data_IF_785027626825
#
_entry.id   IF_785027626825
#
_cell.length_a   1.000
_cell.length_b   1.000
_cell.length_c   1.000
_cell.angle_alpha   90.00
_cell.angle_beta   90.00
_cell.angle_gamma   90.00
#
_symmetry.space_group_name_H-M   'P 1'
#
loop_
_entity.id
_entity.type
_entity.pdbx_description
1 polymer ?
#
# COMPACT_ATOMS: atom_id res chain seq x y z
N UNK A 1 -56.96 13.73 -26.34
CA UNK A 1 -56.33 13.44 -26.77
C UNK A 1 -54.93 13.48 -26.34
N UNK A 2 -54.66 12.42 -25.43
CA UNK A 2 -53.73 12.29 -24.53
C UNK A 2 -51.99 11.05 -25.08
N UNK A 3 -51.55 11.73 -26.21
CA UNK A 3 -50.80 10.44 -26.57
C UNK A 3 -49.35 10.50 -24.85
N UNK A 4 -48.97 9.32 -24.60
CA UNK A 4 -48.49 9.18 -23.58
C UNK A 4 -47.34 8.70 -24.86
N UNK A 5 -46.21 9.06 -24.69
CA UNK A 5 -45.09 8.95 -25.39
C UNK A 5 -43.96 8.09 -24.43
N UNK A 6 -44.53 6.24 -24.97
CA UNK A 6 -43.38 5.50 -24.18
C UNK A 6 -42.29 5.46 -25.19
N UNK A 7 -40.94 6.04 -24.44
CA UNK A 7 -39.40 5.80 -25.06
C UNK A 7 -39.30 4.43 -24.45
N UNK A 8 -39.25 3.07 -25.23
CA UNK A 8 -38.58 2.28 -24.79
C UNK A 8 -37.24 2.23 -25.57
N UNK A 9 -36.78 2.80 -24.70
CA UNK A 9 -35.21 2.87 -24.75
C UNK A 9 -34.98 1.19 -24.14
N UNK A 10 -34.86 0.31 -25.40
CA UNK A 10 -34.03 -1.16 -25.83
C UNK A 10 -32.63 -1.23 -25.19
N UNK A 11 -32.30 -1.45 -23.98
CA UNK A 11 -31.28 -1.22 -23.87
C UNK A 11 -30.20 -1.96 -24.79
N UNK A 12 -29.09 -1.56 -25.78
CA UNK A 12 -27.99 -1.67 -26.25
C UNK A 12 -27.13 -3.82 -25.71
N UNK A 13 -27.42 -4.25 -26.40
CA UNK A 13 -26.23 -5.16 -25.98
C UNK A 13 -24.18 -4.69 -25.73
N UNK A 14 -24.29 -3.93 -25.68
CA UNK A 14 -22.85 -3.06 -25.10
C UNK A 14 -23.57 -2.49 -23.76
N UNK A 15 -24.78 -2.05 -23.62
CA UNK A 15 -25.16 -1.48 -22.39
C UNK A 15 -25.15 -2.62 -21.56
N UNK A 16 -25.57 -3.89 -21.63
CA UNK A 16 -25.66 -5.10 -21.24
C UNK A 16 -24.75 -5.93 -20.68
N UNK A 17 -23.77 -6.08 -21.51
CA UNK A 17 -22.36 -5.88 -20.66
C UNK A 17 -21.36 -5.33 -20.12
N UNK A 18 -21.35 -3.78 -20.31
CA UNK A 18 -20.99 -2.75 -19.71
C UNK A 18 -21.91 -3.11 -18.10
N UNK A 19 -22.98 -3.79 -17.85
CA UNK A 19 -23.56 -3.74 -16.56
C UNK A 19 -23.27 -4.59 -16.07
N UNK A 20 -23.31 -5.78 -16.22
CA UNK A 20 -22.49 -7.04 -16.03
C UNK A 20 -21.32 -6.81 -15.47
N UNK A 21 -20.37 -6.70 -15.94
CA UNK A 21 -18.54 -6.12 -15.69
C UNK A 21 -18.77 -5.32 -14.30
N UNK A 22 -19.87 -4.25 -14.28
CA UNK A 22 -19.62 -3.63 -13.18
C UNK A 22 -20.06 -3.99 -12.42
N UNK A 23 -21.18 -5.43 -12.27
CA UNK A 23 -21.67 -5.67 -11.14
C UNK A 23 -20.66 -6.64 -10.95
N UNK A 24 -20.01 -7.29 -11.66
CA UNK A 24 -18.98 -8.23 -11.20
C UNK A 24 -17.73 -7.73 -10.61
N UNK A 25 -17.25 -6.70 -10.92
CA UNK A 25 -16.54 -5.62 -10.07
C UNK A 25 -16.76 -5.27 -8.88
N UNK A 26 -18.49 -5.29 -8.29
CA UNK A 26 -18.81 -4.99 -7.16
C UNK A 26 -18.86 -5.72 -6.35
N UNK A 27 -18.81 -6.78 -6.67
CA UNK A 27 -19.80 -8.51 -6.07
C UNK A 27 -18.11 -8.65 -5.94
N UNK A 28 -16.86 -8.78 -6.58
CA UNK A 28 -15.68 -8.53 -6.01
C UNK A 28 -15.12 -7.73 -4.99
N UNK A 29 -15.76 -6.46 -5.43
CA UNK A 29 -15.07 -5.58 -3.98
C UNK A 29 -15.73 -6.08 -2.72
N UNK A 30 -17.36 -6.06 -3.06
CA UNK A 30 -18.13 -6.58 -1.43
C UNK A 30 -17.47 -7.74 -0.77
N UNK A 31 -16.88 -8.53 -1.70
CA UNK A 31 -16.43 -9.88 -0.98
C UNK A 31 -14.73 -9.69 -0.29
N UNK A 32 -14.31 -8.99 -1.23
CA UNK A 32 -13.00 -8.09 -0.49
C UNK A 32 -13.24 -7.88 1.26
N UNK A 33 -14.55 -6.92 1.05
CA UNK A 33 -14.43 -5.62 2.16
C UNK A 33 -15.02 -6.54 3.08
N UNK A 34 -15.67 -7.56 2.84
CA UNK A 34 -16.25 -8.46 3.96
C UNK A 34 -15.01 -10.01 4.77
N UNK A 35 -14.01 -9.73 3.94
CA UNK A 35 -12.73 -10.84 4.26
C UNK A 35 -12.86 -12.30 3.70
N UNK A 36 -14.35 -12.20 2.61
CA UNK A 36 -14.94 -13.46 2.23
C UNK A 36 -13.53 -14.14 1.15
N UNK A 37 -13.14 -15.12 1.77
CA UNK A 37 -11.85 -15.53 0.73
C UNK A 37 -12.39 -16.68 -0.54
N UNK A 38 -13.72 -17.06 -0.23
CA UNK A 38 -14.10 -18.04 -1.04
C UNK A 38 -15.27 -17.64 -2.04
N UNK A 39 -15.91 -15.99 -1.56
CA UNK A 39 -16.50 -15.58 -2.85
C UNK A 39 -15.41 -14.35 -3.65
N UNK A 40 -14.61 -14.06 -2.86
CA UNK A 40 -13.01 -13.50 -3.92
C UNK A 40 -12.94 -14.66 -5.51
N UNK A 41 -12.42 -15.69 -4.07
CA UNK A 41 -12.16 -16.81 -5.32
C UNK A 41 -12.98 -16.96 -6.77
N UNK A 42 -14.43 -17.10 -6.13
CA UNK A 42 -15.32 -17.11 -7.28
C UNK A 42 -15.52 -15.62 -7.98
N UNK A 43 -15.51 -14.95 -7.65
CA UNK A 43 -15.31 -13.23 -8.33
C UNK A 43 -14.35 -13.56 -9.01
N UNK A 44 -13.34 -13.31 -8.79
CA UNK A 44 -11.85 -13.66 -9.60
C UNK A 44 -12.01 -14.90 -10.72
N UNK A 45 -12.68 -15.24 -10.78
CA UNK A 45 -12.74 -16.70 -11.35
C UNK A 45 -13.71 -15.97 -12.89
N UNK A 46 -14.56 -15.24 -11.98
CA UNK A 46 -15.61 -14.75 -13.64
C UNK A 46 -15.02 -13.16 -13.65
N UNK A 47 -13.64 -12.88 -13.52
CA UNK A 47 -13.39 -11.37 -14.31
C UNK A 47 -12.56 -11.15 -14.98
N UNK A 48 -12.91 -10.63 -16.07
CA UNK A 48 -11.88 -10.25 -17.44
C UNK A 48 -11.13 -9.08 -16.99
N UNK A 49 -11.27 -8.22 -16.29
CA UNK A 49 -10.85 -6.57 -16.34
C UNK A 49 -9.64 -7.00 -15.40
N UNK A 50 -8.61 -6.33 -15.50
CA UNK A 50 -7.35 -6.56 -14.55
C UNK A 50 -6.95 -5.25 -13.56
N UNK A 51 -7.52 -4.20 -14.07
CA UNK A 51 -7.51 -2.73 -13.09
C UNK A 51 -8.12 -3.10 -12.12
N UNK A 52 -9.90 -3.44 -12.06
CA UNK A 52 -10.52 -3.63 -11.04
C UNK A 52 -9.98 -4.91 -9.92
N UNK A 53 -9.15 -5.82 -10.16
CA UNK A 53 -8.70 -6.59 -9.70
C UNK A 53 -7.21 -5.95 -8.64
N UNK A 54 -6.83 -4.70 -9.39
CA UNK A 54 -5.56 -4.12 -9.07
C UNK A 54 -5.95 -3.38 -7.89
N UNK A 55 -7.84 -2.67 -8.02
CA UNK A 55 -8.39 -1.92 -7.08
C UNK A 55 -8.54 -3.05 -5.76
N UNK A 56 -9.07 -4.02 -5.83
CA UNK A 56 -9.39 -5.06 -4.82
C UNK A 56 -8.30 -5.82 -3.79
N UNK A 57 -6.95 -5.66 -5.02
CA UNK A 57 -5.53 -6.32 -4.38
C UNK A 57 -5.85 -4.93 -3.32
N UNK A 58 -5.43 -3.49 -3.72
CA UNK A 58 -4.88 -2.66 -3.01
C UNK A 58 -6.41 -2.71 -1.56
N UNK A 59 -7.51 -2.68 -1.83
CA UNK A 59 -8.31 -2.52 -0.71
C UNK A 59 -8.04 -3.94 0.27
N UNK A 60 -7.86 -5.14 -0.39
CA UNK A 60 -7.46 -5.85 0.50
C UNK A 60 -6.20 -5.71 1.44
N UNK A 61 -5.69 -5.28 0.74
CA UNK A 61 -4.15 -4.98 1.79
C UNK A 61 -4.08 -3.53 2.89
N UNK A 62 -4.78 -2.69 2.25
CA UNK A 62 -5.27 -1.82 3.59
C UNK A 62 -6.30 -2.22 4.50
N UNK A 63 -6.81 -3.17 4.35
CA UNK A 63 -8.26 -3.51 5.36
C UNK A 63 -7.59 -4.63 6.01
N UNK A 64 -6.18 -5.46 5.72
CA UNK A 64 -5.40 -6.31 6.42
C UNK A 64 -5.70 -7.54 6.12
N UNK A 65 -6.20 -7.72 4.72
CA UNK A 65 -6.68 -9.14 4.51
C UNK A 65 -5.36 -10.19 3.37
N UNK A 66 -4.60 -10.58 4.50
CA UNK A 66 -3.16 -10.80 4.01
C UNK A 66 -3.56 -11.61 3.08
N UNK A 67 -4.23 -13.08 3.36
CA UNK A 67 -4.58 -14.24 2.54
C UNK A 67 -5.62 -13.90 1.08
N UNK A 68 -6.30 -12.57 1.12
CA UNK A 68 -6.62 -12.07 -0.03
C UNK A 68 -5.71 -11.97 -0.76
N UNK A 69 -4.91 -10.52 -0.57
CA UNK A 69 -4.09 -10.44 -1.30
C UNK A 69 -2.97 -10.83 -1.65
N UNK A 70 -2.65 -12.04 -1.30
CA UNK A 70 -1.63 -13.08 -1.32
C UNK A 70 -2.43 -13.64 -3.16
N UNK A 71 -3.78 -14.10 -2.24
CA UNK A 71 -4.75 -14.90 -3.33
C UNK A 71 -4.94 -14.17 -5.20
N UNK A 72 -4.87 -12.78 -4.77
CA UNK A 72 -5.33 -12.04 -5.55
C UNK A 72 -3.67 -11.81 -7.02
N UNK A 73 -2.65 -11.67 -5.94
CA UNK A 73 -1.56 -11.46 -6.76
C UNK A 73 -0.98 -12.92 -7.19
N UNK A 74 -1.35 -14.01 -6.37
CA UNK A 74 -1.01 -15.45 -7.07
C UNK A 74 -1.82 -15.99 -8.27
N UNK A 75 -3.18 -15.57 -8.31
CA UNK A 75 -4.21 -16.13 -9.31
C UNK A 75 -4.48 -15.46 -10.66
N UNK A 76 -4.68 -13.70 -10.35
CA UNK A 76 -4.77 -12.54 -11.05
C UNK A 76 -3.71 -12.19 -11.45
N UNK A 77 -2.68 -11.63 -10.70
CA UNK A 77 -2.01 -10.70 -10.56
C UNK A 77 -0.15 -11.14 -10.83
N UNK A 78 0.34 -12.05 -11.60
CA UNK A 78 1.32 -12.73 -11.01
C UNK A 78 2.45 -12.27 -11.72
N UNK A 79 2.64 -11.81 -12.14
CA UNK A 79 3.09 -10.81 -13.34
C UNK A 79 3.36 -8.95 -12.23
N UNK A 80 2.14 -8.45 -12.28
CA UNK A 80 1.95 -7.40 -11.79
C UNK A 80 2.77 -6.25 -10.39
N UNK A 81 4.01 -6.23 -10.57
CA UNK A 81 5.03 -5.51 -9.89
C UNK A 81 4.48 -4.15 -9.77
N UNK A 82 3.80 -3.50 -10.34
CA UNK A 82 3.10 -2.35 -9.83
C UNK A 82 2.13 -2.12 -9.32
N UNK A 83 1.20 -2.96 -9.29
CA UNK A 83 -0.16 -3.63 -8.30
C UNK A 83 0.09 -3.87 -7.07
N UNK A 84 1.37 -5.08 -6.78
CA UNK A 84 1.71 -5.18 -5.48
C UNK A 84 2.37 -4.05 -4.65
N UNK A 85 3.55 -3.19 -5.72
CA UNK A 85 3.99 -2.16 -5.12
C UNK A 85 2.73 -1.35 -4.87
N UNK A 86 1.47 -1.14 -5.35
CA UNK A 86 0.94 -0.09 -4.79
C UNK A 86 -0.25 -1.13 -3.88
N UNK A 87 -0.14 -2.15 -3.16
CA UNK A 87 -0.69 -2.40 -2.71
C UNK A 87 -0.35 -2.39 -1.13
N UNK A 88 0.89 -3.05 -1.58
CA UNK A 88 1.91 -2.84 -0.25
C UNK A 88 2.26 -1.65 0.24
N UNK A 89 2.46 -0.13 -0.58
CA UNK A 89 2.09 1.02 -0.20
C UNK A 89 0.57 1.45 0.57
N UNK A 90 -0.19 0.69 0.22
CA UNK A 90 -1.62 0.70 0.82
C UNK A 90 -1.96 0.22 2.68
N UNK A 91 -0.70 -0.79 2.51
CA UNK A 91 -0.81 -1.24 3.72
C UNK A 91 0.14 -0.85 4.44
N UNK A 92 1.07 -0.47 3.83
CA UNK A 92 1.93 0.74 4.95
C UNK A 92 1.41 1.52 5.42
N UNK A 93 0.32 1.97 4.51
CA UNK A 93 -0.49 3.58 4.94
C UNK A 93 -1.31 3.40 5.95
N UNK A 94 -1.75 2.00 5.80
CA UNK A 94 -3.13 1.51 7.04
C UNK A 94 -2.77 0.65 8.13
N UNK A 95 -1.31 1.04 8.22
CA UNK A 95 -0.65 0.51 9.60
C UNK A 95 -0.85 -0.82 9.55
N UNK A 96 -0.90 -1.82 8.10
CA UNK A 96 -1.20 -3.00 8.32
C UNK A 96 0.11 -4.06 8.04
N UNK A 97 1.01 -4.22 9.47
CA UNK A 97 2.23 -4.45 9.25
C UNK A 97 2.46 -6.38 8.87
N UNK A 98 1.32 -6.71 9.74
CA UNK A 98 1.82 -8.57 9.14
C UNK A 98 1.18 -8.81 7.25
N UNK A 99 0.38 -7.87 7.23
CA UNK A 99 -0.15 -7.74 5.41
C UNK A 99 1.54 -7.10 4.45
N UNK A 100 1.39 -6.13 5.17
CA UNK A 100 2.82 -5.50 4.60
C UNK A 100 3.77 -6.90 4.47
N UNK A 101 4.34 -7.13 5.23
CA UNK A 101 5.44 -8.20 5.33
C UNK A 101 5.07 -9.45 4.32
N UNK A 102 3.75 -9.69 4.64
CA UNK A 102 3.43 -10.99 3.07
C UNK A 102 3.34 -10.43 2.15
N UNK A 103 3.08 -9.13 1.84
CA UNK A 103 3.36 -8.41 0.34
C UNK A 103 4.74 -8.21 0.06
N UNK A 104 6.00 -8.32 0.85
CA UNK A 104 6.81 -8.01 0.97
C UNK A 104 7.73 -9.72 0.34
N UNK A 105 7.30 -10.49 1.21
CA UNK A 105 7.18 -11.65 1.00
C UNK A 105 6.90 -12.33 -0.79
N UNK A 106 5.45 -11.84 -1.03
CA UNK A 106 5.18 -12.56 -2.29
C UNK A 106 5.63 -11.33 -3.43
N UNK A 107 6.47 -10.05 -2.79
CA UNK A 107 7.75 -9.87 -3.91
C UNK A 107 8.79 -10.32 -3.96
N UNK A 108 9.10 -10.68 -2.86
CA UNK A 108 10.43 -11.39 -3.62
C UNK A 108 9.95 -12.76 -4.44
N UNK A 109 9.16 -13.31 -4.70
CA UNK A 109 9.08 -14.00 -5.63
C UNK A 109 8.88 -13.84 -6.96
N UNK A 110 8.87 -12.57 -7.49
CA UNK A 110 8.61 -12.13 -8.84
C UNK A 110 10.51 -12.39 -9.53
N UNK A 111 10.27 -12.52 -10.56
CA UNK A 111 11.53 -13.11 -11.03
C UNK A 111 12.00 -11.73 -11.26
N UNK A 112 12.19 -10.65 -11.14
CA UNK A 112 12.99 -9.58 -11.33
C UNK A 112 12.09 -8.89 -9.96
N UNK A 113 12.87 -8.82 -8.75
CA UNK A 113 12.40 -7.82 -7.86
C UNK A 113 12.01 -5.99 -8.03
N UNK A 114 10.92 -6.22 -7.73
CA UNK A 114 10.16 -4.52 -7.71
C UNK A 114 10.98 -3.61 -7.10
N UNK A 115 10.69 -2.13 -7.85
CA UNK A 115 11.62 -1.40 -7.28
C UNK A 115 10.83 -0.50 -6.17
N UNK A 116 9.73 -0.92 -6.01
CA UNK A 116 8.82 -0.63 -4.70
C UNK A 116 9.30 0.83 -4.26
N UNK A 117 8.79 1.51 -5.33
CA UNK A 117 8.50 3.20 -5.18
C UNK A 117 7.18 3.77 -5.14
N UNK A 118 6.07 3.28 -5.04
CA UNK A 118 5.10 3.56 -4.06
C UNK A 118 5.22 3.20 -2.32
N UNK A 119 5.83 2.31 -2.40
CA UNK A 119 6.43 1.56 -0.92
C UNK A 119 7.04 2.26 -0.33
N UNK A 120 8.18 2.84 -0.52
CA UNK A 120 9.22 3.48 -0.18
C UNK A 120 8.97 4.86 -0.06
N UNK A 121 8.02 5.39 -0.63
CA UNK A 121 7.26 7.05 -0.69
C UNK A 121 6.63 6.76 1.02
N UNK A 122 5.66 5.70 0.60
CA UNK A 122 4.41 5.37 1.34
C UNK A 122 5.40 5.44 3.01
N UNK A 123 6.24 4.55 3.05
CA UNK A 123 7.10 3.92 4.33
C UNK A 123 7.54 5.59 4.94
N UNK A 124 8.27 6.60 4.29
CA UNK A 124 8.81 7.75 4.28
C UNK A 124 7.56 8.79 4.95
N UNK A 125 6.18 8.58 4.33
CA UNK A 125 5.26 9.60 4.88
C UNK A 125 4.70 9.02 5.82
N UNK A 126 4.62 7.96 6.51
CA UNK A 126 3.63 7.49 7.72
C UNK A 126 4.76 7.51 8.57
N UNK A 127 6.19 7.00 8.30
CA UNK A 127 7.64 6.58 9.44
C UNK A 127 7.49 5.43 9.62
N UNK A 128 6.80 4.64 8.92
CA UNK A 128 7.42 2.89 8.85
C UNK A 128 8.45 2.32 8.56
N UNK A 129 9.23 2.72 9.54
CA UNK A 129 11.40 2.45 9.85
C UNK A 129 11.69 1.25 9.42
N UNK A 130 10.94 0.13 9.44
CA UNK A 130 10.63 -1.11 9.83
C UNK A 130 10.46 -1.70 8.37
N UNK A 131 9.46 -1.19 7.21
CA UNK A 131 9.55 -1.27 6.22
C UNK A 131 10.52 -0.51 5.39
N UNK A 132 11.22 0.94 5.58
CA UNK A 132 11.82 1.71 4.74
C UNK A 132 13.33 0.52 5.07
N UNK A 133 13.71 -0.14 5.73
CA UNK A 133 15.16 -1.03 6.29
C UNK A 133 15.01 -2.25 5.38
N UNK A 134 13.61 -2.84 4.99
CA UNK A 134 13.44 -4.12 4.52
C UNK A 134 13.70 -3.66 3.42
N UNK A 135 12.74 -2.48 2.94
CA UNK A 135 12.36 -2.45 1.50
C UNK A 135 14.41 -1.49 1.01
N UNK A 136 15.32 -1.18 1.45
CA UNK A 136 16.51 -0.11 0.99
C UNK A 136 17.37 -2.00 0.75
N UNK A 137 17.51 -2.90 2.01
CA UNK A 137 18.11 -3.79 1.82
C UNK A 137 17.67 -4.96 1.03
N UNK A 138 16.38 -5.25 0.86
CA UNK A 138 16.08 -6.10 -0.16
C UNK A 138 15.88 -5.60 -1.90
N UNK A 139 15.33 -4.61 -1.87
CA UNK A 139 14.68 -4.10 -3.02
C UNK A 139 15.44 -3.08 -4.05
N UNK A 140 16.13 -2.45 -3.26
CA UNK A 140 17.31 -1.16 -3.90
C UNK A 140 16.40 -0.46 -4.97
N UNK A 141 15.54 0.66 -4.26
CA UNK A 141 14.72 1.37 -4.93
C UNK A 141 15.89 2.41 -5.64
N UNK A 142 15.51 3.20 -6.74
CA UNK A 142 16.10 4.04 -7.41
C UNK A 142 16.49 5.72 -6.87
N UNK A 143 17.46 6.07 -7.06
CA UNK A 143 17.38 7.49 -6.26
C UNK A 143 16.57 8.41 -6.69
N UNK A 144 15.92 8.66 -7.49
CA UNK A 144 14.73 9.81 -7.42
C UNK A 144 13.64 9.12 -6.66
N UNK A 145 13.54 8.07 -6.18
CA UNK A 145 12.07 7.46 -5.28
C UNK A 145 13.03 7.62 -3.64
N UNK A 146 14.17 7.42 -3.43
CA UNK A 146 14.55 7.92 -2.06
C UNK A 146 14.22 9.21 -2.36
N UNK A 147 15.41 10.28 -2.95
CA UNK A 147 14.99 11.24 -2.69
C UNK A 147 13.23 11.91 -2.34
N UNK A 148 12.42 11.39 -3.33
CA UNK A 148 10.99 11.54 -2.89
C UNK A 148 10.61 11.33 -1.81
N UNK A 149 10.84 10.04 -1.10
CA UNK A 149 10.82 9.48 0.04
C UNK A 149 11.32 10.13 1.67
N UNK A 150 12.56 10.31 0.95
CA UNK A 150 13.25 11.46 2.40
C UNK A 150 12.80 12.83 2.85
N UNK A 151 11.96 13.27 1.19
CA UNK A 151 11.84 14.82 1.16
C UNK A 151 10.02 14.69 1.98
N UNK A 152 9.27 14.07 1.45
CA UNK A 152 7.96 13.80 2.16
C UNK A 152 8.58 13.06 3.64
N UNK A 153 9.44 12.52 3.98
CA UNK A 153 9.58 12.07 5.36
C UNK A 153 9.96 13.71 6.31
N UNK A 154 11.02 14.12 5.92
CA UNK A 154 11.05 15.41 6.61
C UNK A 154 10.02 16.73 6.29
N UNK A 155 9.60 16.46 5.29
CA UNK A 155 7.90 17.64 5.27
C UNK A 155 7.17 17.12 6.42
N UNK A 156 6.68 15.62 6.40
CA UNK A 156 5.68 15.41 7.48
C UNK A 156 6.88 15.37 8.88
N UNK A 157 7.61 15.45 9.02
CA UNK A 157 8.58 15.26 10.08
C UNK A 157 8.76 14.13 10.72
N UNK A 158 8.58 12.89 9.78
CA UNK A 158 9.24 12.09 10.35
C UNK A 158 10.45 11.70 10.48
N UNK A 159 11.20 11.65 11.26
CA UNK A 159 13.03 12.30 11.55
C UNK A 159 13.15 11.14 11.59
N UNK A 160 12.62 9.74 12.44
CA UNK A 160 13.22 8.95 12.22
C UNK A 160 13.47 7.98 10.56
N UNK A 161 12.38 8.44 10.08
CA UNK A 161 12.19 7.37 8.95
C UNK A 161 13.21 8.14 7.48
N UNK A 162 13.00 9.70 7.69
CA UNK A 162 14.33 10.32 7.24
C UNK A 162 15.82 10.33 7.42
N UNK A 163 16.14 9.82 8.84
CA UNK A 163 17.16 9.31 8.99
C UNK A 163 17.77 8.06 8.53
N UNK A 164 17.40 6.80 8.19
CA UNK A 164 16.88 5.69 7.81
C UNK A 164 16.87 5.37 6.06
N UNK A 165 16.42 6.29 5.86
CA UNK A 165 16.42 6.96 4.08
C UNK A 165 17.86 7.51 3.94
N UNK A 166 18.33 8.36 4.82
CA UNK A 166 19.74 8.99 4.39
C UNK A 166 20.35 8.71 4.68
N UNK A 167 20.94 7.34 5.93
CA UNK A 167 21.75 6.48 6.35
C UNK A 167 21.89 5.16 5.39
N UNK A 168 20.79 4.71 4.90
CA UNK A 168 21.36 4.09 3.91
C UNK A 168 21.36 3.71 2.32
N UNK A 169 21.46 5.22 1.82
CA UNK A 169 21.69 5.59 0.99
C UNK A 169 23.06 6.90 0.53
N UNK A 170 23.22 6.91 -0.38
CA UNK A 170 24.75 7.88 -0.87
C UNK A 170 24.09 8.79 -0.13
N UNK A 171 24.99 9.65 1.00
CA UNK A 171 24.44 10.96 1.45
C UNK A 171 24.50 12.37 0.69
N UNK A 172 25.21 12.00 -0.68
CA UNK A 172 25.14 13.19 -1.44
C UNK A 172 24.12 13.74 -2.06
N UNK A 173 23.37 12.21 -2.49
CA UNK A 173 21.80 12.34 -3.44
C UNK A 173 20.82 13.52 -2.23
N UNK A 174 21.38 13.59 -1.15
CA UNK A 174 20.33 14.69 -0.63
C UNK A 174 20.79 16.09 0.26
N UNK A 175 21.98 15.96 0.14
CA UNK A 175 23.04 17.40 0.19
C UNK A 175 22.05 18.99 -0.19
N UNK A 176 21.41 18.51 -1.45
CA UNK A 176 20.81 20.13 -1.94
C UNK A 176 19.04 20.21 -0.92
N UNK A 177 18.93 19.36 -0.05
CA UNK A 177 17.53 19.22 0.49
C UNK A 177 17.39 19.18 1.92
N UNK A 178 18.02 19.28 2.40
CA UNK A 178 18.38 18.90 4.02
C UNK A 178 18.84 20.85 4.44
N UNK A 179 17.60 20.95 4.80
CA UNK A 179 17.48 22.82 5.85
C UNK A 179 18.61 22.50 6.66
N UNK A 180 18.81 23.35 7.47
CA UNK A 180 20.06 23.10 8.58
C UNK A 180 19.27 22.72 10.24
N UNK A 181 17.85 23.65 10.12
CA UNK A 181 16.75 23.41 10.82
C UNK A 181 16.53 21.16 11.13
N UNK A 182 16.23 20.66 9.56
CA UNK A 182 16.05 19.18 9.38
C UNK A 182 17.18 18.42 9.92
N UNK A 183 18.65 19.26 9.59
CA UNK A 183 19.85 18.23 9.94
C UNK A 183 19.82 18.16 11.39
N UNK A 184 19.69 19.03 12.18
CA UNK A 184 20.28 19.74 13.73
C UNK A 184 19.04 18.56 14.41
N UNK A 185 17.32 18.90 13.49
CA UNK A 185 16.46 17.05 13.92
C UNK A 185 16.87 16.11 13.65
N UNK A 186 17.48 15.81 12.53
CA UNK A 186 18.00 14.42 12.19
C UNK A 186 19.02 14.17 13.15
N UNK A 187 19.94 14.94 13.53
CA UNK A 187 21.35 14.68 14.10
C UNK A 187 20.86 14.09 15.94
N UNK A 188 19.62 14.95 16.18
CA UNK A 188 19.07 14.84 17.92
C UNK A 188 18.55 13.08 17.54
N UNK A 189 17.79 13.32 16.50
CA UNK A 189 16.91 11.86 16.59
C UNK A 189 18.51 10.30 16.55
N UNK A 190 19.35 10.70 16.12
CA UNK A 190 20.67 10.24 15.61
C UNK A 190 21.13 9.79 17.06
N UNK A 191 21.48 11.13 17.85
CA UNK A 191 22.17 10.47 19.27
C UNK A 191 21.01 10.10 20.33
N UNK A 192 19.75 9.98 20.02
CA UNK A 192 18.60 9.60 21.19
C UNK A 192 18.84 8.43 20.91
N UNK A 193 18.92 7.63 19.73
CA UNK A 193 19.12 6.21 19.43
C UNK A 193 20.33 5.65 19.93
N UNK A 194 21.31 6.25 20.61
CA UNK A 194 22.54 5.71 20.50
C UNK A 194 22.44 5.64 22.15
N UNK A 195 21.40 5.85 22.64
CA UNK A 195 21.26 5.81 24.05
C UNK A 195 20.04 4.19 24.30
N UNK A 196 20.64 2.92 25.02
CA UNK A 196 19.67 2.17 24.98
C UNK A 196 18.61 2.55 25.85
N UNK A 197 18.46 3.24 26.83
CA UNK A 197 17.26 3.50 27.62
C UNK A 197 16.14 4.13 26.91
N UNK A 198 16.38 5.40 25.56
CA UNK A 198 15.89 6.34 25.06
C UNK A 198 14.97 5.44 23.79
N UNK A 199 16.19 4.68 23.52
CA UNK A 199 15.74 3.67 21.80
C UNK A 199 14.71 2.75 22.67
N UNK A 200 13.77 2.25 23.23
CA UNK A 200 12.73 1.50 23.70
C UNK A 200 11.72 2.05 23.81
N UNK A 201 11.60 3.73 24.57
CA UNK A 201 10.52 5.04 24.47
C UNK A 201 10.48 4.93 23.09
N UNK A 202 11.57 5.80 21.79
CA UNK A 202 11.23 6.12 20.92
C UNK A 202 10.71 4.89 20.19
N UNK A 203 11.20 4.41 20.04
CA UNK A 203 10.70 2.92 19.19
C UNK A 203 8.95 3.10 19.54
N UNK A 204 8.74 2.93 20.71
CA UNK A 204 6.66 2.78 21.08
C UNK A 204 6.52 3.72 20.63
N UNK A 205 6.88 5.10 20.79
CA UNK A 205 6.04 6.35 20.28
C UNK A 205 6.64 6.49 18.86
N UNK A 206 7.50 5.94 17.85
CA UNK A 206 7.10 6.50 16.71
C UNK A 206 6.62 5.33 15.70
N UNK A 207 6.36 4.12 16.47
CA UNK A 207 5.50 3.13 15.67
C UNK A 207 3.84 3.56 14.98
N UNK A 208 3.44 3.46 13.71
CA UNK A 208 2.24 3.69 13.33
C UNK A 208 0.78 3.60 14.34
N UNK A 209 0.21 4.68 14.59
CA UNK A 209 -0.93 4.49 15.19
C UNK A 209 -2.00 3.13 14.58
N UNK A 210 -2.14 1.95 15.08
CA UNK A 210 -2.71 0.90 14.36
C UNK A 210 -4.07 1.37 14.22
N UNK A 211 -4.41 1.93 13.22
CA UNK A 211 -5.63 2.29 12.86
C UNK A 211 -7.06 1.03 12.77
N UNK A 212 -7.04 0.78 14.07
CA UNK A 212 -8.40 -0.37 13.79
C UNK A 212 -9.81 0.21 13.38
N UNK A 213 -9.78 -0.57 12.15
CA UNK A 213 -11.01 -0.05 11.25
C UNK A 213 -12.34 -1.04 11.73
N UNK A 214 -13.33 -0.20 12.87
CA UNK A 214 -14.42 -0.92 13.23
C UNK A 214 -15.25 -0.86 12.08
N UNK A 215 -14.51 -2.63 11.66
CA UNK A 215 -15.94 -3.78 10.81
C UNK A 215 -17.12 -3.39 11.00
N UNK A 216 -18.59 -2.85 10.55
CA UNK A 216 -19.80 -2.84 10.54
C UNK A 216 -19.92 -4.47 11.71
N UNK A 217 -20.32 -4.20 12.78
CA UNK A 217 -20.79 -5.57 13.27
C UNK A 217 -22.01 -5.95 13.01
N UNK A 218 -21.80 -7.03 12.78
CA UNK A 218 -23.03 -8.56 12.19
C UNK A 218 -24.03 -8.18 13.19
N UNK A 219 -25.71 -7.60 13.02
CA UNK A 219 -26.55 -7.78 13.55
C UNK A 219 -26.48 -9.46 13.09
N UNK A 220 -26.58 -9.79 14.32
CA UNK A 220 -26.62 -11.64 14.49
C UNK A 220 -28.61 -11.50 14.23
#
# INVERSE_FOLDING_TARGET
>A
MDQASNSDRSATPSDLEQGQDEEQRRRLLIAVVRGDCSAVRLALASLSDGRSVQHALRVAAGLGHANIASMIIQNALPDAADALDGALAAAIKDSQIATGRQLLFEASRFAERPALVKSIYAAGSVGAVDFIDEIMLAYRPPNKSLVSAFRVALLEKRWPAAVHIFDAADARLFDRWIAEDDRSCMDACRALRQSDAVREELDHCTKPPVIGHKLPQRRI
#
